data_IF_740603497712
#
_entry.id   IF_740603497712
#
_cell.length_a   1.000
_cell.length_b   1.000
_cell.length_c   1.000
_cell.angle_alpha   90.00
_cell.angle_beta   90.00
_cell.angle_gamma   90.00
#
_symmetry.space_group_name_H-M   'P 1'
#
loop_
_entity.id
_entity.type
_entity.pdbx_description
1 polymer ?
#
# COMPACT_ATOMS: atom_id res chain seq x y z
N UNK A 1 -44.28 7.80 -40.48
CA UNK A 1 -43.77 7.33 -39.14
C UNK A 1 -44.85 5.49 -39.65
N UNK A 2 -43.73 4.27 -39.74
CA UNK A 2 -44.31 2.93 -39.42
C UNK A 2 -44.90 2.73 -37.97
N UNK A 3 -45.67 1.78 -37.76
CA UNK A 3 -45.68 1.17 -36.52
C UNK A 3 -44.07 0.37 -35.86
N UNK A 4 -43.42 -0.12 -36.66
CA UNK A 4 -42.07 -0.37 -36.17
C UNK A 4 -41.06 0.52 -36.35
N UNK A 5 -41.00 1.91 -36.46
CA UNK A 5 -40.27 3.26 -36.26
C UNK A 5 -40.26 3.91 -34.93
N UNK A 6 -41.84 3.47 -34.73
CA UNK A 6 -42.15 3.76 -33.13
C UNK A 6 -41.60 2.72 -31.73
N UNK A 7 -41.64 1.53 -32.74
CA UNK A 7 -41.28 0.49 -31.50
C UNK A 7 -39.93 0.62 -31.41
N UNK A 8 -39.13 0.80 -32.10
CA UNK A 8 -37.33 0.95 -32.30
C UNK A 8 -37.08 2.47 -31.57
N UNK A 9 -37.88 3.52 -31.55
CA UNK A 9 -37.15 4.55 -31.20
C UNK A 9 -37.71 4.12 -29.14
N UNK A 10 -38.50 3.43 -29.19
CA UNK A 10 -39.13 2.99 -27.86
C UNK A 10 -38.02 2.10 -27.24
N UNK A 11 -37.63 1.32 -27.53
CA UNK A 11 -36.41 0.30 -27.55
C UNK A 11 -34.88 0.79 -27.27
N UNK A 12 -34.58 2.00 -28.38
CA UNK A 12 -33.50 2.69 -28.04
C UNK A 12 -33.22 3.35 -26.53
N UNK A 13 -34.84 3.90 -26.62
CA UNK A 13 -34.44 5.09 -25.72
C UNK A 13 -34.52 4.11 -24.56
N UNK A 14 -35.20 3.08 -23.97
CA UNK A 14 -34.94 2.00 -22.58
C UNK A 14 -33.64 1.43 -22.59
N UNK A 15 -33.28 1.24 -23.76
CA UNK A 15 -31.37 1.05 -23.67
C UNK A 15 -30.68 2.07 -23.39
N UNK A 16 -30.88 3.26 -23.56
CA UNK A 16 -30.25 4.22 -22.95
C UNK A 16 -30.19 4.80 -21.38
N UNK A 17 -31.10 4.58 -21.04
CA UNK A 17 -31.84 4.62 -19.94
C UNK A 17 -31.14 3.47 -18.99
N UNK A 18 -31.17 2.01 -19.36
CA UNK A 18 -30.51 1.46 -18.91
C UNK A 18 -29.24 1.51 -18.81
N UNK A 19 -28.63 2.03 -19.81
CA UNK A 19 -27.37 2.03 -19.83
C UNK A 19 -26.31 3.36 -18.87
N UNK A 20 -27.28 4.52 -18.80
CA UNK A 20 -27.52 5.60 -17.91
C UNK A 20 -27.23 5.11 -16.59
N UNK A 21 -28.00 4.23 -16.32
CA UNK A 21 -28.38 3.57 -14.32
C UNK A 21 -26.84 2.48 -14.75
N UNK A 22 -26.77 1.60 -15.44
CA UNK A 22 -25.57 1.09 -15.52
C UNK A 22 -23.98 1.62 -15.14
N UNK A 23 -23.76 2.19 -15.42
CA UNK A 23 -22.84 3.43 -15.83
C UNK A 23 -22.91 4.26 -14.08
N UNK A 24 -23.82 4.86 -13.79
CA UNK A 24 -23.68 5.45 -12.40
C UNK A 24 -23.78 4.31 -11.29
N UNK A 25 -24.20 3.02 -11.34
CA UNK A 25 -24.27 2.30 -10.21
C UNK A 25 -22.40 1.65 -10.76
N UNK A 26 -21.64 1.38 -11.48
CA UNK A 26 -20.91 1.36 -11.97
C UNK A 26 -19.66 2.31 -10.70
N UNK A 27 -20.33 3.22 -11.31
CA UNK A 27 -19.22 4.29 -10.68
C UNK A 27 -19.56 4.07 -8.82
N UNK A 28 -20.77 3.99 -8.29
CA UNK A 28 -20.76 3.96 -7.05
C UNK A 28 -20.05 2.72 -6.28
N UNK A 29 -20.52 1.84 -7.22
CA UNK A 29 -19.24 0.39 -7.27
C UNK A 29 -17.81 0.31 -6.42
N UNK A 30 -17.22 1.25 -7.97
CA UNK A 30 -15.89 1.24 -8.01
C UNK A 30 -15.65 2.56 -6.72
N UNK A 31 -16.54 3.12 -6.11
CA UNK A 31 -15.78 4.00 -5.13
C UNK A 31 -15.99 3.61 -3.78
N UNK A 32 -17.23 2.56 -3.48
CA UNK A 32 -17.07 1.37 -2.53
C UNK A 32 -15.99 0.59 -2.38
N UNK A 33 -15.51 -0.31 -3.75
CA UNK A 33 -14.50 -1.08 -3.81
C UNK A 33 -13.09 -0.11 -3.05
N UNK A 34 -13.19 0.61 -3.92
CA UNK A 34 -11.83 1.44 -3.13
C UNK A 34 -11.35 1.90 -1.72
N UNK A 35 -13.25 1.94 -0.86
CA UNK A 35 -13.05 2.46 0.43
C UNK A 35 -12.97 0.90 1.25
N UNK A 36 -13.19 -0.17 0.71
CA UNK A 36 -13.00 -1.36 0.89
C UNK A 36 -11.75 -1.46 1.18
N UNK A 37 -11.00 -1.21 -0.04
CA UNK A 37 -9.34 -1.65 -0.49
C UNK A 37 -8.71 -1.05 0.56
N UNK A 38 -8.99 0.32 0.72
CA UNK A 38 -8.13 0.72 1.83
C UNK A 38 -8.06 0.55 3.39
N UNK A 39 -9.33 0.19 3.44
CA UNK A 39 -9.90 -0.36 4.77
C UNK A 39 -9.36 -1.63 4.65
N UNK A 40 -8.86 -2.28 4.12
CA UNK A 40 -8.60 -3.85 4.17
C UNK A 40 -7.30 -3.86 4.21
N UNK A 41 -6.50 -2.48 3.57
CA UNK A 41 -4.69 -2.41 3.50
C UNK A 41 -4.33 -2.07 4.79
N UNK A 42 -4.95 -0.79 5.42
CA UNK A 42 -4.80 -0.39 7.24
C UNK A 42 -5.21 -2.12 7.63
N UNK A 43 -5.70 -2.65 7.52
CA UNK A 43 -5.77 -3.75 8.66
C UNK A 43 -4.63 -4.73 8.44
N UNK A 44 -4.69 -5.49 7.42
CA UNK A 44 -3.54 -6.07 6.95
C UNK A 44 -2.09 -5.36 7.30
N UNK A 45 -1.90 -3.84 7.23
CA UNK A 45 -0.95 -3.16 7.95
C UNK A 45 -1.23 -3.46 9.06
N UNK A 46 -1.52 -3.46 9.71
CA UNK A 46 -1.74 -3.70 11.39
C UNK A 46 -1.22 -4.79 11.63
N UNK A 47 -1.72 -5.73 11.29
CA UNK A 47 -1.72 -7.40 11.39
C UNK A 47 -0.25 -7.59 11.32
N UNK A 48 0.42 -7.30 9.85
CA UNK A 48 2.02 -7.10 9.63
C UNK A 48 2.92 -6.38 10.42
N UNK A 49 2.64 -5.39 11.32
CA UNK A 49 3.18 -4.88 12.15
C UNK A 49 2.80 -5.41 13.52
N UNK A 50 1.76 -6.19 13.54
CA UNK A 50 1.74 -6.44 14.90
C UNK A 50 3.10 -7.75 15.63
N UNK A 51 3.83 -8.42 14.85
CA UNK A 51 4.18 -9.72 15.42
C UNK A 51 5.50 -8.83 15.16
N UNK A 52 5.67 -8.06 14.53
CA UNK A 52 7.32 -8.22 14.09
C UNK A 52 8.24 -8.04 15.40
N UNK A 53 9.47 -9.44 15.56
CA UNK A 53 10.41 -9.01 16.45
C UNK A 53 11.19 -8.09 16.42
N UNK A 54 12.63 -7.26 17.29
CA UNK A 54 13.26 -6.86 17.00
C UNK A 54 14.60 -7.83 16.22
N UNK A 55 15.30 -7.51 15.34
CA UNK A 55 16.54 -7.98 14.16
C UNK A 55 17.26 -7.78 15.18
N UNK A 56 17.76 -8.71 15.77
CA UNK A 56 19.22 -8.95 16.72
C UNK A 56 20.22 -9.92 15.58
N UNK A 57 21.04 -8.65 15.25
CA UNK A 57 22.79 -9.22 14.47
C UNK A 57 22.88 -10.05 14.99
N UNK A 58 23.26 -10.67 16.15
CA UNK A 58 23.85 -11.65 16.83
C UNK A 58 23.36 -13.16 16.63
N UNK A 59 22.10 -12.84 16.36
CA UNK A 59 20.82 -14.14 16.44
C UNK A 59 20.09 -13.62 15.15
N UNK A 60 20.58 -13.99 14.14
CA UNK A 60 18.92 -13.92 13.20
C UNK A 60 18.70 -14.76 13.17
N UNK A 61 17.14 -14.57 13.31
CA UNK A 61 15.73 -15.84 12.64
C UNK A 61 15.21 -15.32 11.91
N UNK A 62 15.46 -16.33 10.54
CA UNK A 62 14.53 -16.19 9.70
C UNK A 62 13.46 -15.88 9.32
N UNK A 63 12.59 -16.61 9.96
CA UNK A 63 11.03 -15.98 10.22
C UNK A 63 10.51 -14.72 10.19
N UNK A 64 11.28 -13.87 11.53
CA UNK A 64 11.43 -12.93 12.01
C UNK A 64 11.73 -11.73 11.04
N UNK A 65 12.80 -11.97 10.24
CA UNK A 65 13.24 -11.21 9.22
C UNK A 65 12.63 -11.39 7.42
N UNK A 66 11.98 -12.70 7.60
CA UNK A 66 11.09 -12.58 6.70
C UNK A 66 9.77 -12.14 6.62
N UNK A 67 9.61 -11.85 8.23
CA UNK A 67 8.15 -11.00 8.50
C UNK A 67 8.34 -9.70 8.50
N UNK A 68 9.79 -9.00 8.77
CA UNK A 68 9.88 -7.65 8.82
C UNK A 68 9.80 -7.08 7.43
N UNK A 69 10.49 -8.02 6.31
CA UNK A 69 10.55 -7.91 4.78
C UNK A 69 9.79 -7.36 4.46
N UNK A 70 8.62 -8.54 4.46
CA UNK A 70 7.33 -8.53 4.58
C UNK A 70 6.51 -7.13 4.52
N UNK A 71 6.49 -6.69 6.23
CA UNK A 71 6.17 -5.74 6.28
C UNK A 71 6.34 -4.18 5.40
N UNK A 72 7.52 -4.19 5.94
CA UNK A 72 7.97 -2.89 5.35
C UNK A 72 8.20 -3.34 3.64
N UNK A 73 7.76 -4.16 2.98
CA UNK A 73 7.28 -4.64 1.46
C UNK A 73 5.53 -4.02 1.17
N UNK A 74 4.77 -4.44 2.29
CA UNK A 74 3.69 -4.10 1.95
C UNK A 74 3.25 -2.89 2.99
N UNK A 75 4.02 -2.32 3.25
CA UNK A 75 3.95 -0.39 3.68
C UNK A 75 4.62 -0.13 2.48
N UNK A 76 6.03 -0.19 1.96
CA UNK A 76 5.63 0.44 0.89
C UNK A 76 4.82 0.52 -0.79
N UNK A 77 3.95 -0.85 -0.82
CA UNK A 77 3.20 -1.15 -1.37
C UNK A 77 2.45 -0.05 -1.75
N UNK A 78 1.82 0.06 0.04
CA UNK A 78 1.00 0.95 0.17
C UNK A 78 1.05 2.58 0.19
N UNK A 79 2.36 2.80 0.16
CA UNK A 79 3.18 3.91 -0.03
C UNK A 79 3.06 4.67 -1.14
N UNK A 80 4.17 3.45 -2.21
CA UNK A 80 4.24 4.17 -3.25
C UNK A 80 3.09 4.16 -4.46
N UNK A 81 1.87 3.65 -4.03
CA UNK A 81 0.82 3.57 -4.71
C UNK A 81 -0.81 4.39 -4.59
N UNK A 82 -0.29 5.11 -3.31
CA UNK A 82 -1.10 6.10 -2.59
C UNK A 82 -2.61 5.15 -2.50
N UNK A 83 -2.20 4.42 -2.03
CA UNK A 83 -3.50 3.40 -1.59
C UNK A 83 -4.11 4.65 0.07
N UNK A 84 -2.98 4.10 1.03
CA UNK A 84 -3.67 4.97 1.97
C UNK A 84 -2.97 6.51 1.92
N UNK A 85 -3.48 7.22 2.79
CA UNK A 85 -3.29 8.58 2.97
C UNK A 85 -1.64 9.06 3.26
N UNK A 86 -0.57 9.36 2.76
CA UNK A 86 0.37 8.89 2.78
C UNK A 86 0.98 9.90 4.65
N UNK A 87 0.30 10.84 4.98
CA UNK A 87 0.27 11.44 6.50
C UNK A 87 -0.13 10.29 7.09
N UNK A 88 -0.86 9.78 7.44
CA UNK A 88 -1.44 8.61 8.01
C UNK A 88 -0.28 7.47 8.21
N UNK A 89 0.04 7.07 7.04
CA UNK A 89 1.16 5.52 6.82
C UNK A 89 2.93 6.60 7.48
N UNK A 90 2.74 7.86 7.14
CA UNK A 90 3.78 8.32 7.66
C UNK A 90 4.03 8.43 9.10
N UNK A 91 2.67 9.33 9.53
CA UNK A 91 2.62 8.98 11.39
C UNK A 91 2.70 8.26 12.11
N UNK A 92 2.21 7.01 11.00
CA UNK A 92 1.76 6.10 12.27
C UNK A 92 2.92 4.79 11.95
N UNK A 93 3.52 4.75 10.93
CA UNK A 93 4.75 3.78 10.68
C UNK A 93 5.95 3.86 10.39
N UNK A 94 6.43 5.37 10.43
CA UNK A 94 7.60 6.26 9.38
C UNK A 94 8.79 5.24 10.15
N UNK A 95 8.83 6.13 11.64
CA UNK A 95 9.77 5.67 13.01
C UNK A 95 9.97 3.94 12.99
N UNK A 96 9.47 3.48 13.03
CA UNK A 96 9.35 1.71 12.75
C UNK A 96 9.66 1.02 11.90
N UNK A 97 9.42 1.85 10.52
CA UNK A 97 9.93 1.38 9.43
C UNK A 97 11.34 1.87 9.12
N UNK A 98 12.36 3.18 9.36
CA UNK A 98 12.82 3.50 9.38
C UNK A 98 13.87 2.54 10.20
N UNK A 99 13.47 2.73 11.34
CA UNK A 99 14.66 1.52 12.05
C UNK A 99 14.65 0.54 11.83
N UNK A 100 13.78 0.14 11.34
CA UNK A 100 13.92 -1.65 10.72
C UNK A 100 14.43 -1.72 9.58
N UNK A 101 14.28 -0.69 8.24
CA UNK A 101 15.42 -0.68 7.29
C UNK A 101 16.64 -0.35 7.20
N UNK A 102 16.86 0.53 8.17
CA UNK A 102 18.09 0.69 8.53
C UNK A 102 18.81 -0.56 9.33
N UNK A 103 18.32 -1.03 10.20
CA UNK A 103 18.97 -2.14 10.62
C UNK A 103 18.99 -3.42 9.88
N UNK A 104 18.16 -3.69 8.72
CA UNK A 104 18.33 -4.67 7.61
C UNK A 104 19.13 -4.43 6.64
N UNK A 105 19.26 -3.25 6.06
CA UNK A 105 20.13 -2.38 5.01
C UNK A 105 21.96 -2.73 5.81
N UNK A 106 21.95 -2.78 7.10
CA UNK A 106 23.31 -2.46 7.40
C UNK A 106 23.91 -3.85 7.65
N UNK A 107 22.90 -5.14 7.99
CA UNK A 107 23.04 -6.23 7.87
C UNK A 107 23.57 -7.07 6.57
N UNK A 108 24.83 -7.40 6.34
CA UNK A 108 25.30 -8.05 5.08
C UNK A 108 25.31 -9.86 5.41
N UNK A 109 25.02 -10.26 6.35
CA UNK A 109 25.19 -11.66 6.69
C UNK A 109 23.95 -12.34 5.94
N UNK A 110 24.20 -13.46 6.04
CA UNK A 110 23.42 -14.54 5.27
C UNK A 110 22.04 -14.76 5.58
N UNK A 111 20.63 -14.39 5.63
CA UNK A 111 19.66 -14.78 6.81
C UNK A 111 19.86 -16.71 6.44
N UNK A 112 19.68 -16.99 8.13
CA UNK A 112 19.78 -18.58 8.23
C UNK A 112 18.84 -19.21 6.74
N UNK A 113 18.86 -20.27 6.58
CA UNK A 113 18.20 -20.71 5.46
C UNK A 113 17.95 -20.91 3.74
N UNK A 114 18.32 -19.39 3.74
CA UNK A 114 18.22 -18.71 2.57
C UNK A 114 20.03 -18.14 2.21
N UNK A 115 19.96 -17.91 0.29
CA UNK A 115 20.80 -17.77 -0.15
C UNK A 115 21.05 -16.22 -0.07
N UNK A 116 20.45 -15.69 0.32
CA UNK A 116 20.31 -14.02 0.32
C UNK A 116 20.85 -13.34 1.50
N UNK A 117 21.17 -12.37 1.60
CA UNK A 117 21.72 -11.43 2.49
C UNK A 117 20.64 -10.50 3.24
N UNK A 118 20.55 -10.02 4.16
CA UNK A 118 19.40 -9.02 5.19
C UNK A 118 19.28 -8.02 3.69
N UNK A 119 20.39 -7.53 3.26
CA UNK A 119 20.46 -6.24 2.76
C UNK A 119 19.83 -6.54 0.98
N UNK A 120 20.21 -7.84 0.52
CA UNK A 120 19.64 -8.17 -0.62
C UNK A 120 17.97 -8.34 -0.46
N UNK A 121 17.23 -8.67 0.25
CA UNK A 121 15.90 -8.76 0.46
C UNK A 121 15.15 -6.71 0.61
N UNK A 122 16.14 -5.76 0.90
CA UNK A 122 15.51 -5.09 0.63
C UNK A 122 15.54 -4.50 -0.85
N UNK A 123 14.19 -4.16 -1.46
CA UNK A 123 14.20 -4.70 -2.66
C UNK A 123 14.00 -2.55 -2.89
N UNK A 124 14.06 -2.63 -4.33
CA UNK A 124 13.71 -1.06 -4.56
C UNK A 124 12.47 -0.24 -4.20
N UNK A 125 11.11 -0.84 -4.17
CA UNK A 125 10.37 -0.48 -3.86
C UNK A 125 10.47 -0.09 -2.39
N UNK A 126 11.04 -0.83 -1.52
CA UNK A 126 10.74 -0.59 -0.43
C UNK A 126 12.15 0.59 0.29
N UNK A 127 12.90 0.49 -0.70
CA UNK A 127 14.21 2.02 -1.10
C UNK A 127 13.44 3.04 -1.55
N UNK A 128 12.79 2.85 -2.03
CA UNK A 128 11.54 4.04 -2.81
C UNK A 128 10.47 4.55 -1.81
N UNK A 129 10.11 3.60 -0.95
CA UNK A 129 9.74 4.14 0.06
C UNK A 129 9.66 4.69 1.33
N UNK A 130 10.96 4.49 1.71
CA UNK A 130 11.95 5.14 2.66
C UNK A 130 12.06 6.36 2.26
N UNK A 131 12.85 6.61 0.83
CA UNK A 131 13.41 7.94 0.53
C UNK A 131 11.87 9.13 0.78
N UNK A 132 11.22 8.38 0.49
CA UNK A 132 10.06 8.93 0.04
C UNK A 132 9.59 9.71 1.51
N UNK A 133 8.96 8.90 2.69
CA UNK A 133 9.29 8.54 3.79
C UNK A 133 9.61 9.82 4.63
N UNK A 134 11.25 9.60 4.43
CA UNK A 134 12.39 10.66 5.06
C UNK A 134 12.15 12.18 3.91
N UNK A 135 11.62 12.28 3.11
CA UNK A 135 11.92 13.61 2.61
C UNK A 135 10.50 14.29 3.12
N UNK A 136 9.27 13.40 3.02
CA UNK A 136 8.22 13.79 4.05
C UNK A 136 8.91 14.01 5.30
N UNK A 137 9.27 13.74 5.92
CA UNK A 137 9.61 14.13 7.66
C UNK A 137 10.39 15.34 7.02
N UNK A 138 11.78 16.00 6.45
CA UNK A 138 11.79 16.57 6.38
C UNK A 138 11.25 18.04 5.99
N UNK A 139 10.06 17.95 5.32
CA UNK A 139 9.15 18.85 4.50
C UNK A 139 8.42 18.81 5.97
N UNK A 140 8.18 18.42 6.89
CA UNK A 140 7.55 18.85 8.09
C UNK A 140 7.95 19.41 9.18
N UNK A 141 9.53 19.32 9.35
CA UNK A 141 10.38 19.50 10.18
C UNK A 141 10.49 21.27 9.80
N UNK A 142 10.94 21.51 8.11
CA UNK A 142 11.05 22.97 7.90
C UNK A 142 10.04 23.32 8.05
N UNK A 143 8.35 22.83 8.41
CA UNK A 143 7.60 24.07 8.52
C UNK A 143 6.85 24.57 9.59
N UNK A 144 7.94 23.68 10.82
CA UNK A 144 7.86 23.64 12.39
C UNK A 144 8.73 24.98 12.57
N UNK A 145 9.41 25.25 12.18
CA UNK A 145 10.27 26.32 12.15
C UNK A 145 10.26 27.65 12.19
N UNK A 146 8.68 28.14 11.86
CA UNK A 146 8.16 29.61 11.39
C UNK A 146 7.86 30.43 12.33
#
# INVERSE_FOLDING_TARGET
>A
MTKFEIITIILAGLSFFISLIAVYLSGQANNTNKNIFRRQGVIDLHMAWQDISEVDKNNLIAPDIVRAVNALSLTASLWNHDVIEKSILYQTYWNSYRDLYDTLININELVPGHKKTCRSLMTNEITKAYEGMKNADLSTVTQTRL
#
